data_IF_517500418563
#
_entry.id   IF_517500418563
#
_cell.length_a   1.000
_cell.length_b   1.000
_cell.length_c   1.000
_cell.angle_alpha   90.00
_cell.angle_beta   90.00
_cell.angle_gamma   90.00
#
_symmetry.space_group_name_H-M   'P 1'
#
loop_
_entity.id
_entity.type
_entity.pdbx_description
1 polymer ?
#
# COMPACT_ATOMS: atom_id res chain seq x y z
N UNK A 1 6.99 1.86 13.50
CA UNK A 1 7.22 0.63 12.53
C UNK A 1 8.23 0.62 12.33
N UNK A 2 9.10 -0.87 11.24
CA UNK A 2 9.85 -1.56 10.76
C UNK A 2 10.35 -1.13 9.32
N UNK A 3 11.58 -0.99 9.17
CA UNK A 3 11.63 -0.94 7.82
C UNK A 3 11.86 -2.49 7.13
N UNK A 4 11.03 -2.74 6.09
CA UNK A 4 11.27 -4.00 5.52
C UNK A 4 12.20 -4.18 4.34
N UNK A 5 13.15 -5.62 4.27
CA UNK A 5 14.11 -5.33 3.04
C UNK A 5 13.25 -6.03 2.70
N UNK A 6 13.29 -6.45 1.21
CA UNK A 6 12.97 -7.56 0.15
C UNK A 6 14.37 -7.54 -1.11
N UNK A 7 14.22 -8.81 -1.91
CA UNK A 7 14.89 -8.65 -3.19
C UNK A 7 15.86 -7.82 -3.55
N UNK A 8 14.94 -6.55 -3.85
CA UNK A 8 15.16 -5.29 -4.83
C UNK A 8 14.92 -4.33 -3.84
N UNK A 9 13.99 -3.93 -2.79
CA UNK A 9 13.43 -3.14 -2.84
C UNK A 9 13.46 -2.92 -1.24
N UNK A 10 14.18 -1.49 -0.43
CA UNK A 10 13.25 -1.22 0.84
C UNK A 10 12.45 -0.45 0.86
N UNK A 11 11.47 -0.97 2.05
CA UNK A 11 10.15 -0.25 2.51
C UNK A 11 10.38 0.72 3.74
N UNK A 12 10.88 1.79 3.81
CA UNK A 12 11.19 2.81 4.61
C UNK A 12 10.27 3.65 5.24
N UNK A 13 9.92 3.16 6.27
CA UNK A 13 8.83 3.81 7.31
C UNK A 13 8.56 5.29 7.18
N UNK A 14 7.78 6.01 6.73
CA UNK A 14 7.50 7.50 6.73
C UNK A 14 7.67 8.45 8.10
N UNK A 15 8.53 8.82 8.37
CA UNK A 15 8.56 9.78 9.75
C UNK A 15 9.08 11.43 9.18
N UNK A 16 9.68 12.17 10.13
CA UNK A 16 9.50 13.55 9.88
C UNK A 16 10.86 13.30 8.98
N UNK A 17 12.22 12.80 8.96
CA UNK A 17 12.87 12.20 8.83
C UNK A 17 13.51 12.24 6.78
N UNK A 18 12.38 11.45 6.43
CA UNK A 18 11.99 11.24 5.07
C UNK A 18 10.95 11.54 4.50
N UNK A 19 9.35 12.80 5.44
CA UNK A 19 8.63 12.69 4.67
C UNK A 19 8.47 13.99 3.45
N UNK A 20 9.50 14.90 3.15
CA UNK A 20 10.02 15.47 2.42
C UNK A 20 10.32 14.15 0.56
N UNK A 21 10.57 13.21 0.87
CA UNK A 21 11.12 12.30 0.48
C UNK A 21 9.76 11.76 -0.51
N UNK A 22 8.55 11.15 0.74
CA UNK A 22 7.24 11.23 0.17
C UNK A 22 6.55 12.19 -0.39
N UNK A 23 7.11 13.10 -0.16
CA UNK A 23 6.24 14.21 -0.35
C UNK A 23 6.71 14.25 -2.21
N UNK A 24 7.76 14.26 -2.66
CA UNK A 24 8.27 14.45 -3.92
C UNK A 24 7.88 13.45 -5.11
N UNK A 25 8.03 12.28 -4.12
CA UNK A 25 6.72 11.17 -5.05
C UNK A 25 5.70 11.46 -5.35
N UNK A 26 4.75 11.58 -4.13
CA UNK A 26 3.49 12.44 -4.48
C UNK A 26 3.48 12.95 -5.18
N UNK A 27 3.75 14.02 -5.80
CA UNK A 27 3.96 15.38 -6.78
C UNK A 27 4.27 15.05 -8.04
N UNK A 28 4.66 13.59 -8.48
CA UNK A 28 4.73 12.97 -9.50
C UNK A 28 3.12 12.93 -10.40
N UNK A 29 3.10 13.31 -11.52
CA UNK A 29 1.48 13.88 -12.02
C UNK A 29 1.22 12.06 -12.25
N UNK A 30 1.44 10.89 -12.99
CA UNK A 30 1.07 9.96 -12.93
C UNK A 30 0.50 9.29 -11.71
N UNK A 31 0.58 9.73 -10.82
CA UNK A 31 0.34 9.25 -8.99
C UNK A 31 -0.72 9.70 -9.11
N UNK A 32 -1.73 10.54 -9.76
CA UNK A 32 -3.10 11.59 -9.60
C UNK A 32 -3.99 10.40 -10.61
N UNK A 33 -3.24 9.56 -11.26
CA UNK A 33 -4.26 9.75 -12.48
C UNK A 33 -5.64 8.95 -12.55
N UNK A 34 -5.28 7.93 -11.17
CA UNK A 34 -6.58 7.23 -10.64
C UNK A 34 -6.49 7.44 -9.08
N UNK A 35 -6.34 8.23 -9.01
CA UNK A 35 -6.48 8.24 -6.86
C UNK A 35 -6.41 10.11 -6.64
N UNK A 36 -6.87 10.41 -5.79
CA UNK A 36 -7.51 11.73 -5.36
C UNK A 36 -5.91 12.04 -4.32
N UNK A 37 -4.51 12.17 -4.31
CA UNK A 37 -4.23 12.53 -4.09
C UNK A 37 -4.18 14.50 -3.01
N UNK A 38 -3.92 14.97 -2.08
CA UNK A 38 -4.49 16.13 -1.78
C UNK A 38 -2.95 16.65 -1.95
N UNK A 39 -3.39 18.04 -2.87
CA UNK A 39 -2.23 18.95 -3.14
C UNK A 39 -1.69 20.11 -1.87
N UNK A 40 -0.78 19.35 -1.05
CA UNK A 40 -0.31 19.99 0.34
C UNK A 40 1.08 20.60 -0.50
N UNK A 41 1.75 22.09 0.60
CA UNK A 41 2.50 22.33 0.62
C UNK A 41 3.71 21.42 1.18
N UNK A 42 4.68 20.99 1.37
CA UNK A 42 5.68 20.09 1.94
C UNK A 42 5.36 20.64 3.12
N UNK A 43 5.59 21.37 3.56
CA UNK A 43 5.26 21.93 5.55
C UNK A 43 4.13 21.26 6.01
N UNK A 44 3.14 21.56 5.22
CA UNK A 44 1.59 21.08 5.93
C UNK A 44 1.57 19.45 5.48
N UNK A 45 2.12 18.87 4.35
CA UNK A 45 2.43 17.39 4.67
C UNK A 45 3.23 16.89 5.52
N UNK A 46 4.52 17.54 6.04
CA UNK A 46 5.34 17.26 6.94
C UNK A 46 4.39 17.36 8.59
N UNK A 47 3.90 18.50 8.49
CA UNK A 47 2.83 18.52 9.61
C UNK A 47 2.13 17.30 9.98
N UNK A 48 1.32 16.61 8.76
CA UNK A 48 0.15 15.48 8.62
C UNK A 48 1.58 14.30 9.30
N UNK A 49 2.28 14.27 8.54
CA UNK A 49 2.94 12.68 9.17
C UNK A 49 3.34 12.95 10.61
N UNK A 50 3.79 14.14 11.33
CA UNK A 50 4.61 14.09 12.85
C UNK A 50 2.93 13.85 13.55
N UNK A 51 1.76 13.84 12.86
CA UNK A 51 0.16 13.30 13.23
C UNK A 51 0.29 11.96 13.36
N UNK A 52 0.79 11.10 12.80
CA UNK A 52 0.58 9.77 12.12
C UNK A 52 1.51 9.28 13.21
N UNK A 53 0.83 7.60 13.62
CA UNK A 53 0.95 6.86 14.29
C UNK A 53 2.18 6.23 14.29
N UNK A 54 3.02 6.33 15.02
CA UNK A 54 4.95 5.78 14.42
C UNK A 54 4.60 3.91 14.84
N UNK A 55 3.95 3.05 15.80
CA UNK A 55 3.85 1.80 15.98
C UNK A 55 2.83 1.58 15.05
N UNK A 56 3.06 0.40 14.32
CA UNK A 56 2.09 -0.36 13.81
C UNK A 56 1.60 -1.49 14.74
N UNK A 57 0.59 -1.87 15.52
CA UNK A 57 0.65 -2.67 16.40
C UNK A 57 -0.54 -3.18 16.40
N UNK A 58 -1.41 -3.63 17.37
CA UNK A 58 -2.36 -4.77 17.44
C UNK A 58 -3.37 -3.27 18.14
N UNK A 59 -4.39 -2.79 18.09
CA UNK A 59 -5.34 -1.85 17.94
C UNK A 59 -4.90 -0.55 18.11
N UNK A 60 -3.99 -0.41 17.27
CA UNK A 60 -3.72 1.31 16.93
C UNK A 60 -4.15 1.38 15.72
N UNK A 61 -5.39 2.31 15.56
CA UNK A 61 -5.73 2.98 14.31
C UNK A 61 -4.88 3.99 13.80
N UNK A 62 -5.29 3.96 12.20
CA UNK A 62 -4.22 5.42 11.07
C UNK A 62 -3.95 4.75 10.28
N UNK A 63 -3.33 5.72 9.69
CA UNK A 63 -2.51 5.43 8.23
C UNK A 63 -1.16 5.54 8.49
N UNK A 64 -0.79 4.44 8.43
CA UNK A 64 1.19 3.73 8.32
C UNK A 64 1.36 4.00 6.82
N UNK A 65 2.84 4.16 6.56
CA UNK A 65 3.16 4.71 5.35
C UNK A 65 4.31 4.05 5.37
N UNK A 66 4.78 3.72 4.37
CA UNK A 66 6.31 3.53 3.40
C UNK A 66 6.39 3.71 2.15
N UNK A 67 7.81 4.33 2.45
CA UNK A 67 8.63 4.94 0.94
C UNK A 67 9.15 3.84 0.55
N UNK A 68 9.30 3.57 -0.72
CA UNK A 68 9.73 2.46 -1.31
C UNK A 68 10.94 2.85 -1.82
N UNK A 69 11.86 2.44 -2.04
CA UNK A 69 13.16 2.47 -2.23
C UNK A 69 13.76 1.74 -3.24
N UNK A 70 14.11 1.81 -4.67
CA UNK A 70 15.18 0.78 -4.71
C UNK A 70 16.73 0.81 -4.26
N UNK A 71 16.83 -0.62 -4.18
CA UNK A 71 18.27 -0.79 -3.27
C UNK A 71 19.15 -0.70 -4.11
N UNK A 72 19.31 -0.76 -5.69
CA UNK A 72 20.37 -0.99 -6.56
C UNK A 72 20.51 0.96 -6.64
N UNK A 73 19.96 1.72 -7.24
CA UNK A 73 20.00 3.16 -7.89
C UNK A 73 19.74 3.64 -6.68
N UNK A 74 19.19 3.38 -5.42
CA UNK A 74 19.12 4.35 -4.09
C UNK A 74 17.68 5.10 -4.19
N UNK A 75 17.21 5.05 -5.28
CA UNK A 75 16.18 6.07 -5.65
C UNK A 75 14.37 5.80 -4.70
N UNK A 76 13.99 6.66 -4.81
CA UNK A 76 12.26 7.07 -3.96
C UNK A 76 11.19 6.62 -5.37
N UNK A 77 11.04 5.17 -5.05
CA UNK A 77 10.39 5.16 -6.75
C UNK A 77 8.68 5.23 -6.45
N UNK A 78 8.14 5.02 -5.21
CA UNK A 78 7.03 4.68 -4.85
C UNK A 78 6.31 5.22 -3.94
N UNK A 79 5.76 4.57 -2.73
CA UNK A 79 5.11 3.79 -1.68
C UNK A 79 3.90 3.16 -1.65
N UNK A 80 3.95 2.25 -0.69
CA UNK A 80 2.56 1.69 -0.16
C UNK A 80 2.12 2.44 1.82
N UNK A 81 0.56 2.21 1.37
CA UNK A 81 0.41 2.51 2.96
C UNK A 81 -0.53 1.09 3.43
N UNK A 82 -1.50 1.36 4.52
CA UNK A 82 -1.83 0.70 5.67
C UNK A 82 -2.83 1.71 6.13
N UNK A 83 -3.91 1.35 5.85
CA UNK A 83 -5.10 2.25 6.98
C UNK A 83 -5.63 1.56 7.32
N UNK A 84 -6.13 1.61 9.08
CA UNK A 84 -6.64 1.00 9.75
C UNK A 84 -7.66 2.07 10.48
N UNK A 85 -8.72 1.81 10.49
CA UNK A 85 -10.46 2.51 10.84
C UNK A 85 -10.69 2.12 12.10
N UNK A 86 -10.80 2.84 12.89
CA UNK A 86 -11.89 2.50 14.46
C UNK A 86 -13.03 1.93 14.51
N UNK A 87 -14.02 2.03 13.26
CA UNK A 87 -15.02 1.85 13.10
C UNK A 87 -14.92 0.00 12.44
N UNK A 88 -13.70 -0.14 11.68
CA UNK A 88 -13.67 -1.43 11.02
C UNK A 88 -12.35 -1.97 11.48
N UNK A 89 -12.21 -2.41 12.85
CA UNK A 89 -10.59 -2.88 13.36
C UNK A 89 -10.47 -4.24 12.68
N UNK A 90 -11.81 -5.30 11.85
CA UNK A 90 -11.14 -6.43 11.10
C UNK A 90 -10.28 -6.66 10.11
N UNK A 91 -9.96 -5.39 9.36
CA UNK A 91 -9.29 -5.52 8.18
C UNK A 91 -8.60 -3.78 8.07
N UNK A 92 -7.66 -3.59 7.22
CA UNK A 92 -7.56 -2.67 6.67
C UNK A 92 -7.17 -2.46 5.27
N UNK A 93 -7.24 -1.65 5.14
CA UNK A 93 -6.98 -0.62 3.40
C UNK A 93 -5.56 -0.49 2.95
N UNK A 94 -5.26 -0.74 1.94
CA UNK A 94 -4.24 -1.08 1.20
C UNK A 94 -3.99 -0.15 0.17
N UNK A 95 -2.62 1.03 -0.04
CA UNK A 95 -2.65 1.70 -1.29
C UNK A 95 -1.65 1.61 -1.62
N UNK A 96 -1.09 1.66 -3.03
CA UNK A 96 0.10 1.69 -3.32
C UNK A 96 0.06 2.87 -4.15
N UNK A 97 1.18 3.29 -5.04
CA UNK A 97 1.56 3.59 -6.45
C UNK A 97 3.47 3.79 -6.65
N UNK A 98 3.65 3.49 -7.62
CA UNK A 98 5.17 3.71 -8.66
C UNK A 98 4.96 4.87 -9.60
N UNK A 99 6.21 5.57 -9.82
CA UNK A 99 6.66 6.42 -10.46
C UNK A 99 6.49 5.74 -11.54
N UNK A 100 6.33 6.62 -13.12
CA UNK A 100 6.14 6.10 -14.24
C UNK A 100 7.55 4.91 -14.53
N UNK A 101 9.02 5.32 -13.66
CA UNK A 101 9.65 4.51 -14.62
C UNK A 101 10.15 3.27 -13.93
N UNK A 102 9.43 2.87 -12.57
CA UNK A 102 9.40 2.12 -11.77
C UNK A 102 8.27 1.13 -12.08
N UNK A 103 7.34 1.46 -13.23
CA UNK A 103 6.07 0.03 -13.46
C UNK A 103 6.87 -0.58 -14.34
N UNK A 104 6.17 -1.54 -14.31
CA UNK A 104 5.84 -2.67 -15.51
C UNK A 104 7.19 -3.75 -14.29
N UNK A 105 8.04 -3.19 -13.36
CA UNK A 105 9.30 -3.68 -13.29
C UNK A 105 9.29 -5.16 -12.33
N UNK A 106 7.75 -5.39 -11.57
CA UNK A 106 7.35 -6.42 -10.80
C UNK A 106 7.04 -5.89 -9.47
N UNK A 107 8.19 -3.98 -8.82
CA UNK A 107 8.54 -3.68 -7.85
C UNK A 107 7.17 -3.52 -7.49
N UNK A 108 5.35 -3.42 -7.68
CA UNK A 108 4.91 -2.94 -6.91
C UNK A 108 3.99 -4.42 -5.83
N UNK A 109 4.42 -5.68 -6.78
CA UNK A 109 4.37 -6.90 -6.51
C UNK A 109 5.27 -7.47 -5.22
N UNK A 110 6.61 -6.77 -5.51
CA UNK A 110 7.37 -7.06 -4.09
C UNK A 110 6.93 -6.36 -3.13
N UNK A 111 6.88 -5.38 -3.54
CA UNK A 111 6.54 -4.47 -1.98
C UNK A 111 5.35 -4.24 -1.12
N UNK A 112 3.91 -4.96 -2.06
CA UNK A 112 3.16 -5.39 -1.58
C UNK A 112 3.25 -6.56 -1.11
N UNK A 113 3.60 -8.16 -1.66
CA UNK A 113 3.96 -9.10 -0.36
C UNK A 113 4.49 -8.82 0.68
N UNK A 114 5.90 -8.09 0.77
CA UNK A 114 6.83 -7.98 1.95
C UNK A 114 5.57 -7.32 3.01
N UNK A 115 5.11 -6.15 2.49
CA UNK A 115 4.13 -5.64 3.33
C UNK A 115 2.69 -6.36 3.88
N UNK A 116 2.30 -7.36 3.51
CA UNK A 116 1.05 -8.09 3.28
C UNK A 116 1.38 -9.12 4.68
N UNK A 117 2.77 -9.61 4.42
CA UNK A 117 3.37 -10.65 5.40
C UNK A 117 3.80 -10.14 6.93
N UNK A 118 4.17 -8.10 6.53
CA UNK A 118 4.45 -7.50 7.91
C UNK A 118 2.87 -7.43 8.86
N UNK A 119 1.80 -7.27 7.96
CA UNK A 119 0.54 -6.65 8.42
C UNK A 119 0.23 -8.24 9.27
N UNK A 120 0.37 -9.52 8.66
CA UNK A 120 -0.49 -10.36 9.14
C UNK A 120 0.16 -10.65 10.29
N UNK A 121 1.56 -10.88 10.49
CA UNK A 121 2.82 -10.65 11.76
C UNK A 121 2.45 -10.20 12.81
N UNK A 122 2.19 -8.83 12.23
CA UNK A 122 2.33 -7.49 13.58
C UNK A 122 1.37 -7.53 14.16
N UNK A 123 -0.04 -7.96 13.48
CA UNK A 123 -1.88 -7.68 13.65
C UNK A 123 -2.61 -8.26 14.15
N UNK A 124 -3.67 -8.77 14.26
CA UNK A 124 -4.74 -9.72 14.42
C UNK A 124 -5.50 -9.56 13.42
N UNK A 125 -5.61 -8.68 12.45
CA UNK A 125 -6.92 -8.65 11.16
C UNK A 125 -7.19 -9.38 10.69
N UNK A 126 -8.32 -9.82 10.30
CA UNK A 126 -8.69 -10.66 10.03
C UNK A 126 -8.80 -10.68 8.01
N UNK A 127 -8.72 -9.21 7.02
CA UNK A 127 -8.27 -9.05 5.83
C UNK A 127 -7.46 -7.48 5.65
N UNK A 128 -7.13 -7.76 4.33
CA UNK A 128 -6.43 -6.57 3.73
C UNK A 128 -7.82 -6.29 2.69
N UNK A 129 -8.33 -5.38 2.56
CA UNK A 129 -9.12 -4.60 1.43
C UNK A 129 -8.03 -3.64 0.08
N UNK A 130 -8.23 -3.72 -0.70
CA UNK A 130 -7.92 -3.09 -1.99
C UNK A 130 -8.99 -2.53 -2.69
N UNK A 131 -8.58 -1.41 -2.76
CA UNK A 131 -9.55 -0.50 -4.14
C UNK A 131 -9.15 -0.12 -5.14
N UNK A 132 -9.35 -0.38 -6.33
CA UNK A 132 -8.72 0.04 -7.71
C UNK A 132 -10.00 1.02 -8.80
N UNK A 133 -9.99 1.40 -9.34
CA UNK A 133 -10.80 2.20 -10.74
C UNK A 133 -10.61 0.57 -11.22
N UNK A 134 -11.75 0.07 -12.23
CA UNK A 134 -12.02 -0.35 -13.24
C UNK A 134 -11.11 -0.61 -14.87
N UNK A 135 -10.37 0.84 -14.90
CA UNK A 135 -9.44 1.52 -16.02
C UNK A 135 -8.31 0.61 -15.64
N UNK A 136 -7.77 0.85 -14.29
CA UNK A 136 -6.19 0.55 -14.03
C UNK A 136 -5.99 -0.97 -13.75
N UNK A 137 -5.88 -1.71 -15.10
CA UNK A 137 -5.58 -3.07 -15.06
C UNK A 137 -4.20 -3.42 -14.66
N UNK A 138 -3.14 -2.42 -14.69
CA UNK A 138 -1.71 -2.62 -13.94
C UNK A 138 -2.15 -3.15 -11.95
N UNK A 139 -2.97 -2.60 -11.63
CA UNK A 139 -3.31 -2.29 -10.30
C UNK A 139 -4.20 -3.92 -9.83
N UNK A 140 -5.19 -4.11 -10.93
CA UNK A 140 -5.99 -4.67 -11.00
C UNK A 140 -4.67 -6.27 -10.94
N UNK A 141 -4.38 -6.29 -11.78
CA UNK A 141 -3.46 -7.30 -12.57
C UNK A 141 -2.04 -7.90 -10.93
N UNK A 142 -1.71 -6.41 -10.28
CA UNK A 142 -1.17 -6.75 -9.23
C UNK A 142 -1.98 -7.33 -7.90
N UNK A 143 -2.92 -6.91 -7.61
CA UNK A 143 -3.39 -7.37 -6.73
C UNK A 143 -3.77 -9.10 -7.41
N UNK A 144 -4.20 -9.47 -8.04
CA UNK A 144 -4.78 -10.56 -8.50
C UNK A 144 -3.47 -11.43 -8.51
N UNK A 145 -2.42 -11.26 -8.87
CA UNK A 145 -0.96 -12.26 -8.76
C UNK A 145 -0.56 -12.03 -7.10
N UNK A 146 -1.12 -11.76 -6.38
CA UNK A 146 -1.06 -11.68 -4.89
C UNK A 146 -1.67 -12.11 -4.30
N UNK A 147 -3.33 -12.67 -4.73
CA UNK A 147 -3.97 -13.74 -4.42
C UNK A 147 -5.12 -12.96 -3.91
N UNK A 148 -5.24 -11.48 -3.75
CA UNK A 148 -6.46 -10.98 -3.88
C UNK A 148 -7.57 -11.38 -4.66
N UNK A 149 -8.96 -11.46 -4.02
CA UNK A 149 -10.04 -11.56 -4.94
C UNK A 149 -11.19 -11.00 -5.23
N UNK A 150 -11.03 -10.08 -6.29
CA UNK A 150 -12.46 -9.40 -7.12
C UNK A 150 -13.12 -9.74 -6.40
N UNK A 151 -14.22 -8.30 -5.10
CA UNK A 151 -15.57 -8.98 -4.74
C UNK A 151 -16.28 -8.11 -4.89
N UNK A 152 -16.77 -7.01 -5.18
CA UNK A 152 -17.82 -6.28 -5.62
C UNK A 152 -17.23 -5.05 -6.42
N UNK A 153 -18.09 -4.63 -7.65
CA UNK A 153 -17.93 -2.94 -7.65
C UNK A 153 -19.26 -2.08 -7.05
N UNK A 154 -17.96 -1.26 -6.80
CA UNK A 154 -18.80 -0.07 -6.10
C UNK A 154 -19.22 1.14 -6.53
N UNK A 155 -20.44 1.36 -7.16
CA UNK A 155 -20.52 2.80 -7.72
C UNK A 155 -20.11 3.91 -7.29
N UNK A 156 -19.81 4.80 -7.82
CA UNK A 156 -19.33 5.94 -7.13
C UNK A 156 -18.66 5.68 -6.01
N UNK A 157 -17.92 4.87 -6.11
CA UNK A 157 -17.51 4.26 -4.46
C UNK A 157 -16.10 5.60 -4.19
N UNK A 158 -15.57 6.31 -5.33
CA UNK A 158 -14.30 7.20 -5.17
C UNK A 158 -14.28 8.23 -5.61
N UNK A 159 -13.87 9.64 -5.15
CA UNK A 159 -13.46 10.65 -5.83
C UNK A 159 -12.08 10.70 -6.23
N UNK A 160 -12.11 10.63 -7.57
CA UNK A 160 -10.74 11.15 -8.27
C UNK A 160 -10.94 12.31 -8.95
N UNK A 161 -10.19 12.88 -9.17
CA UNK A 161 -10.31 14.61 -9.64
C UNK A 161 -11.63 15.07 -9.92
N UNK A 162 -11.85 15.17 -8.89
CA UNK A 162 -13.36 15.96 -8.02
C UNK A 162 -14.58 14.80 -8.94
N UNK A 163 -14.23 13.99 -9.29
CA UNK A 163 -15.77 13.02 -10.17
C UNK A 163 -15.37 11.44 -9.67
N UNK A 164 -17.06 11.34 -9.69
CA UNK A 164 -17.37 10.03 -8.64
C UNK A 164 -16.89 9.15 -9.72
N UNK A 165 -16.44 8.32 -8.87
CA UNK A 165 -16.07 7.03 -9.82
C UNK A 165 -16.28 5.59 -9.45
N UNK A 166 -16.40 4.60 -10.31
CA UNK A 166 -16.84 3.18 -9.95
C UNK A 166 -15.42 2.80 -9.40
N UNK A 167 -15.28 2.13 -8.62
CA UNK A 167 -14.26 1.23 -7.87
C UNK A 167 -14.46 -0.08 -7.57
N UNK A 168 -13.48 -1.37 -7.99
CA UNK A 168 -13.65 -2.27 -7.71
C UNK A 168 -12.88 -3.18 -6.45
N UNK A 169 -13.49 -3.64 -5.40
CA UNK A 169 -12.75 -4.35 -4.52
C UNK A 169 -12.49 -5.15 -4.49
N UNK A 170 -10.83 -5.09 -4.05
CA UNK A 170 -9.96 -6.85 -3.67
C UNK A 170 -10.36 -6.87 -2.29
N UNK A 171 -10.30 -8.38 -2.03
CA UNK A 171 -9.77 -9.08 -0.52
C UNK A 171 -8.96 -10.08 -0.78
N UNK A 172 -7.96 -9.65 0.78
CA UNK A 172 -7.09 -10.69 0.96
C UNK A 172 -7.10 -10.97 2.36
N UNK A 173 -7.90 -12.60 2.66
CA UNK A 173 -7.21 -12.96 3.82
C UNK A 173 -6.35 -13.45 5.09
N UNK A 174 -6.81 -13.50 6.08
CA UNK A 174 -5.63 -14.27 7.09
C UNK A 174 -5.62 -15.76 6.51
N UNK A 175 -6.46 -16.17 6.38
CA UNK A 175 -6.35 -17.78 5.94
C UNK A 175 -5.67 -17.81 4.46
N UNK A 176 -5.89 -16.99 3.51
CA UNK A 176 -5.24 -17.16 2.30
C UNK A 176 -3.56 -16.94 2.60
N UNK A 177 -3.72 -16.12 3.59
CA UNK A 177 -1.99 -15.59 3.76
C UNK A 177 -1.22 -17.15 4.39
N UNK A 178 -2.00 -17.87 5.28
CA UNK A 178 -1.48 -19.25 6.10
C UNK A 178 -1.48 -19.86 4.87
N UNK A 179 -1.73 -20.27 3.71
CA UNK A 179 -2.15 -21.48 2.59
C UNK A 179 -1.03 -20.80 1.93
N UNK A 180 -0.74 -19.94 1.83
CA UNK A 180 0.36 -19.44 0.98
C UNK A 180 2.06 -19.80 1.69
N UNK A 181 2.01 -19.39 3.04
CA UNK A 181 3.27 -19.85 3.93
C UNK A 181 3.19 -21.15 3.88
N UNK A 182 2.42 -21.89 4.20
CA UNK A 182 2.54 -23.45 3.95
C UNK A 182 3.02 -23.58 2.71
N UNK A 183 2.65 -23.96 1.67
CA UNK A 183 3.33 -23.91 0.12
C UNK A 183 4.12 -23.53 0.03
N UNK A 184 4.96 -22.49 0.45
CA UNK A 184 6.39 -22.13 0.36
C UNK A 184 7.27 -23.07 1.18
N UNK A 185 6.86 -23.38 2.57
CA UNK A 185 7.63 -24.31 3.59
C UNK A 185 7.57 -26.08 2.61
N UNK A 186 6.63 -26.12 2.14
CA UNK A 186 6.19 -27.57 1.43
C UNK A 186 7.20 -27.57 0.73
N UNK A 187 7.72 -26.82 -0.10
CA UNK A 187 8.49 -26.78 -1.59
C UNK A 187 10.35 -26.73 -0.68
N UNK A 188 10.27 -26.34 0.13
CA UNK A 188 11.93 -26.53 0.36
C UNK A 188 12.28 -27.19 1.76
N UNK A 189 11.06 -28.17 1.66
CA UNK A 189 11.47 -29.88 2.34
C UNK A 189 11.39 -31.11 1.69
#
# INVERSE_FOLDING_TARGET
MRRLVTARLDLIPVDDSNARGLWRVLQQPNLREFQDIPRLSVEEFERQVRTRPSRFAPNVVGRFEWLIRERESNEDIGWVSVRINDRTRDHAELGYSLITTARGKGYAREALRGLVDEIFAATELAELHACTVPENLSSRHVLESLGFIETRLLHGGALVRNRRVDIILYIFTRAQQLEVLRAAQSQHG
#
